data_IF_581260111974
#
_entry.id   IF_581260111974
#
_cell.length_a   1.000
_cell.length_b   1.000
_cell.length_c   1.000
_cell.angle_alpha   90.00
_cell.angle_beta   90.00
_cell.angle_gamma   90.00
#
_symmetry.space_group_name_H-M   'P 1'
#
loop_
_entity.id
_entity.type
_entity.pdbx_description
1 polymer ?
#
# COMPACT_ATOMS: atom_id res chain seq x y z
N UNK A 1 -21.12 22.80 5.46
CA UNK A 1 -20.04 21.91 6.14
C UNK A 1 -21.22 21.29 7.22
N UNK A 2 -21.16 19.88 7.89
CA UNK A 2 -21.61 19.60 9.07
C UNK A 2 -21.08 20.11 10.20
N UNK A 3 -21.65 20.11 11.25
CA UNK A 3 -21.58 20.48 12.24
C UNK A 3 -20.39 20.26 12.98
N UNK A 4 -19.96 18.64 12.48
CA UNK A 4 -18.47 17.89 13.16
C UNK A 4 -17.61 18.76 12.70
N UNK A 5 -17.98 19.20 11.23
CA UNK A 5 -16.44 19.44 10.58
C UNK A 5 -15.40 20.73 10.97
N UNK A 6 -16.24 21.67 11.39
CA UNK A 6 -15.94 22.91 12.11
C UNK A 6 -14.86 22.95 13.15
N UNK A 7 -16.08 21.92 13.98
CA UNK A 7 -15.36 21.92 15.77
C UNK A 7 -14.25 20.80 15.71
N UNK A 8 -14.21 20.08 14.66
CA UNK A 8 -12.91 19.19 14.54
C UNK A 8 -11.67 20.21 14.44
N UNK A 9 -11.95 21.27 12.98
CA UNK A 9 -11.13 22.13 12.81
C UNK A 9 -10.80 23.12 14.20
N UNK A 10 -11.38 23.66 14.44
CA UNK A 10 -11.41 24.35 15.68
C UNK A 10 -10.93 23.72 16.67
N UNK A 11 -10.76 22.89 17.10
CA UNK A 11 -9.81 22.03 18.06
C UNK A 11 -8.19 21.54 17.14
N UNK A 12 -8.73 21.36 15.95
CA UNK A 12 -6.62 21.18 15.61
C UNK A 12 -6.37 22.64 15.62
N UNK A 13 -6.86 23.99 15.60
CA UNK A 13 -6.31 25.21 15.59
C UNK A 13 -5.70 25.69 17.34
N UNK A 14 -6.88 24.74 18.15
CA UNK A 14 -6.52 25.07 19.51
C UNK A 14 -5.48 23.90 19.52
N UNK A 15 -5.47 22.64 19.03
CA UNK A 15 -3.86 21.90 19.18
C UNK A 15 -2.68 22.52 18.90
N UNK A 16 -3.14 23.22 17.64
CA UNK A 16 -1.88 24.18 17.16
C UNK A 16 -1.32 25.18 18.22
N UNK A 17 -2.13 25.97 18.42
CA UNK A 17 -2.40 27.30 19.15
C UNK A 17 -1.74 26.63 20.57
N UNK A 18 -1.73 25.46 21.28
CA UNK A 18 -1.22 25.31 22.34
C UNK A 18 0.24 24.30 22.63
N UNK A 19 0.64 23.80 20.94
CA UNK A 19 1.96 23.62 20.46
C UNK A 19 2.73 24.73 19.76
N UNK A 20 2.92 25.90 20.41
CA UNK A 20 3.17 27.13 19.64
C UNK A 20 4.77 26.75 19.44
N UNK A 21 5.46 26.12 20.57
CA UNK A 21 7.22 25.58 20.60
C UNK A 21 7.72 24.64 19.04
N UNK A 22 6.41 24.22 18.56
CA UNK A 22 5.82 22.90 18.04
C UNK A 22 6.08 21.55 18.66
N UNK A 23 5.57 20.52 17.64
CA UNK A 23 5.26 19.09 18.65
C UNK A 23 6.48 18.14 18.73
N UNK A 24 7.20 17.97 19.69
CA UNK A 24 8.44 16.65 19.29
C UNK A 24 8.42 15.68 19.09
N UNK A 25 6.90 15.04 19.70
CA UNK A 25 6.65 13.64 19.23
C UNK A 25 5.17 13.59 19.14
N UNK A 26 4.55 12.77 18.26
CA UNK A 26 3.50 12.74 18.38
C UNK A 26 3.29 11.32 18.74
N UNK A 27 2.03 10.48 19.87
CA UNK A 27 2.07 9.62 20.14
C UNK A 27 0.59 8.88 19.30
N UNK A 28 0.76 8.01 18.69
CA UNK A 28 -0.25 7.08 17.79
C UNK A 28 -0.80 5.59 18.05
N UNK A 29 -1.79 5.62 19.26
CA UNK A 29 -1.98 4.79 20.40
C UNK A 29 -3.31 4.07 19.05
N UNK A 30 -2.55 2.40 19.50
CA UNK A 30 -3.47 1.31 19.13
C UNK A 30 -3.79 0.24 20.28
N UNK A 31 -5.38 -0.10 20.22
CA UNK A 31 -5.50 -0.73 21.34
C UNK A 31 -4.79 -2.36 20.63
N UNK A 32 -4.54 -3.55 20.92
CA UNK A 32 -4.06 -4.99 20.72
C UNK A 32 -5.38 -5.76 20.92
N UNK A 33 -6.60 -4.87 21.43
CA UNK A 33 -7.71 -6.19 21.56
C UNK A 33 -8.80 -5.68 20.48
N UNK A 34 -7.95 -4.89 20.06
CA UNK A 34 -9.09 -4.87 18.04
C UNK A 34 -7.73 -4.75 17.48
N UNK A 35 -8.81 -5.16 15.65
CA UNK A 35 -7.84 -4.92 14.50
C UNK A 35 -8.16 -3.75 14.42
N UNK A 36 -6.62 -3.06 13.20
CA UNK A 36 -6.46 -2.06 12.93
C UNK A 36 -7.59 -2.01 11.65
N UNK A 37 -8.64 -0.66 12.16
CA UNK A 37 -9.72 -0.19 11.22
C UNK A 37 -9.87 0.24 10.35
N UNK A 38 -10.66 0.37 9.38
CA UNK A 38 -10.49 1.61 8.31
C UNK A 38 -10.55 3.13 8.49
N UNK A 39 -11.16 3.14 10.05
CA UNK A 39 -11.02 4.86 10.51
C UNK A 39 -10.05 4.71 11.05
N UNK A 40 -9.36 3.93 11.50
CA UNK A 40 -7.96 3.91 11.87
C UNK A 40 -6.78 4.30 11.07
N UNK A 41 -6.78 3.94 9.95
CA UNK A 41 -5.98 4.31 8.52
C UNK A 41 -6.34 5.70 7.99
N UNK A 42 -7.83 5.67 8.01
CA UNK A 42 -8.37 7.25 7.68
C UNK A 42 -7.65 8.44 8.51
N UNK A 43 -7.94 8.14 10.09
CA UNK A 43 -7.26 9.26 10.75
C UNK A 43 -5.91 9.12 10.25
N UNK A 44 -4.98 8.55 10.33
CA UNK A 44 -3.82 8.53 10.12
C UNK A 44 -3.66 9.27 8.93
N UNK A 45 -4.22 8.74 7.97
CA UNK A 45 -4.06 9.63 6.57
C UNK A 45 -4.82 11.10 6.32
N UNK A 46 -5.60 11.41 6.92
CA UNK A 46 -6.08 12.79 7.68
C UNK A 46 -4.83 13.45 7.99
N UNK A 47 -4.36 13.05 9.20
CA UNK A 47 -3.05 13.71 10.13
C UNK A 47 -2.05 14.06 8.68
N UNK A 48 -1.86 12.76 8.41
CA UNK A 48 -0.33 13.47 7.08
C UNK A 48 -1.47 14.83 5.98
N UNK A 49 -2.50 14.72 5.70
CA UNK A 49 -2.93 16.24 4.87
C UNK A 49 -2.86 16.79 6.00
N UNK A 50 -3.10 16.82 6.94
CA UNK A 50 -3.45 18.36 7.87
C UNK A 50 -2.07 19.02 7.89
N UNK A 51 -1.21 17.66 8.31
CA UNK A 51 -0.34 18.51 9.41
C UNK A 51 1.23 18.65 8.40
N UNK A 52 1.28 17.67 7.11
CA UNK A 52 2.15 17.07 5.70
C UNK A 52 2.73 15.59 6.08
N UNK A 53 3.14 15.55 4.95
CA UNK A 53 3.82 13.66 5.14
C UNK A 53 4.96 13.71 6.45
N UNK A 54 5.88 15.45 6.53
CA UNK A 54 6.86 14.60 7.19
C UNK A 54 6.30 14.62 8.72
N UNK A 55 5.06 14.82 9.50
CA UNK A 55 5.01 14.59 10.36
C UNK A 55 5.32 13.26 10.84
N UNK A 56 5.10 12.05 10.14
CA UNK A 56 5.26 10.58 10.52
C UNK A 56 6.58 10.31 11.11
N UNK A 57 7.90 11.63 10.99
CA UNK A 57 8.96 11.43 11.14
C UNK A 57 8.74 11.46 13.15
N UNK A 58 8.37 12.12 13.31
CA UNK A 58 8.07 12.72 14.72
C UNK A 58 6.79 11.71 15.70
N UNK A 59 6.13 10.31 14.59
CA UNK A 59 5.21 9.39 15.33
C UNK A 59 5.92 8.54 15.94
N UNK A 60 5.63 7.98 17.23
CA UNK A 60 5.90 7.13 17.50
C UNK A 60 4.56 6.18 17.98
N UNK A 61 4.41 4.70 17.32
CA UNK A 61 3.28 3.76 17.34
C UNK A 61 3.59 2.82 18.78
N UNK A 62 2.21 3.23 19.65
CA UNK A 62 2.23 3.32 20.82
C UNK A 62 0.84 1.73 20.76
N UNK A 63 1.33 0.46 21.38
CA UNK A 63 0.27 -0.47 21.27
C UNK A 63 -0.07 -0.63 22.77
N UNK A 64 -1.16 -0.47 23.33
CA UNK A 64 -2.09 -1.07 24.35
C UNK A 64 -2.48 -2.12 24.76
N UNK A 65 -2.89 -2.59 26.12
CA UNK A 65 -3.29 -3.43 26.35
C UNK A 65 -2.33 -5.12 26.60
N UNK A 66 -1.23 -4.41 26.89
CA UNK A 66 -0.10 -5.31 26.89
C UNK A 66 -0.53 -7.40 27.65
N UNK A 67 -1.54 -7.13 28.41
CA UNK A 67 -2.44 -7.83 28.86
C UNK A 67 -2.75 -8.86 27.92
N UNK A 68 -3.34 -8.57 26.85
CA UNK A 68 -3.77 -9.29 25.76
C UNK A 68 -2.81 -10.57 25.30
N UNK A 69 -1.38 -9.78 24.81
CA UNK A 69 -0.53 -10.33 24.94
C UNK A 69 -0.10 -12.06 25.69
N UNK A 70 -0.15 -11.12 27.07
CA UNK A 70 0.04 -12.43 28.32
C UNK A 70 -1.41 -13.24 28.21
N UNK A 71 -2.18 -13.24 27.62
CA UNK A 71 -3.10 -13.94 27.88
C UNK A 71 -3.07 -14.87 26.65
N UNK A 72 -3.02 -14.18 25.68
CA UNK A 72 -2.61 -15.79 24.32
C UNK A 72 -1.47 -15.79 24.38
N UNK A 73 -0.20 -15.90 25.51
CA UNK A 73 1.21 -16.58 25.32
C UNK A 73 2.11 -15.80 23.99
N UNK A 74 1.73 -14.81 23.40
CA UNK A 74 2.80 -13.95 22.64
C UNK A 74 3.42 -13.21 22.74
N UNK A 75 4.30 -12.49 22.07
CA UNK A 75 4.96 -11.43 22.00
C UNK A 75 4.47 -10.53 21.09
N UNK A 76 5.38 -9.53 21.47
CA UNK A 76 4.30 -7.99 20.34
C UNK A 76 5.16 -8.05 19.32
N UNK A 77 6.26 -8.78 18.79
CA UNK A 77 6.39 -8.89 17.71
C UNK A 77 6.08 -10.11 17.11
N UNK A 78 5.59 -11.49 18.13
CA UNK A 78 5.06 -12.67 16.55
C UNK A 78 3.63 -11.84 16.56
N UNK A 79 2.78 -10.87 17.00
CA UNK A 79 1.61 -10.70 16.82
C UNK A 79 1.42 -9.09 15.18
N UNK A 80 2.72 -8.85 15.81
CA UNK A 80 2.97 -7.49 14.45
C UNK A 80 3.47 -8.40 12.86
N UNK A 81 4.28 -9.72 12.97
CA UNK A 81 4.68 -10.69 12.17
C UNK A 81 3.29 -11.66 11.29
N UNK A 82 2.29 -11.71 12.33
CA UNK A 82 0.93 -12.04 11.61
C UNK A 82 -0.32 -10.74 11.14
N UNK A 83 0.02 -9.55 11.11
CA UNK A 83 -0.57 -8.57 11.47
C UNK A 83 -0.16 -7.74 10.14
N UNK A 84 -0.44 -8.26 8.96
CA UNK A 84 0.06 -7.13 7.32
C UNK A 84 -0.24 -5.62 8.03
N UNK A 85 -1.72 -5.45 8.74
CA UNK A 85 -2.19 -4.24 8.55
C UNK A 85 -1.45 -2.72 9.52
N UNK A 86 -0.09 -3.34 10.04
CA UNK A 86 0.31 -2.18 10.85
C UNK A 86 1.81 -1.99 10.13
N UNK A 87 1.84 -3.21 9.24
CA UNK A 87 3.73 -3.09 8.43
C UNK A 87 4.09 -1.45 7.84
N UNK A 88 2.96 -1.08 6.93
CA UNK A 88 2.83 -0.10 6.86
C UNK A 88 2.65 1.60 7.19
N UNK A 89 2.26 1.27 8.57
CA UNK A 89 2.23 2.78 9.07
C UNK A 89 3.71 2.27 10.16
N UNK A 90 4.59 0.96 10.33
CA UNK A 90 5.64 0.91 11.40
C UNK A 90 6.56 1.07 10.69
N UNK A 91 6.98 1.00 9.57
CA UNK A 91 7.18 1.12 7.93
C UNK A 91 7.58 2.55 8.29
N UNK A 92 6.71 3.77 7.96
CA UNK A 92 6.83 4.82 8.03
C UNK A 92 6.93 5.58 9.30
N UNK A 93 7.16 4.70 10.32
CA UNK A 93 6.87 5.35 11.22
C UNK A 93 8.58 5.16 11.78
N UNK A 94 9.83 4.45 10.70
CA UNK A 94 10.83 4.22 10.96
C UNK A 94 10.82 2.72 12.25
N UNK A 95 9.67 2.12 12.30
CA UNK A 95 9.56 0.83 13.38
C UNK A 95 9.71 1.53 15.29
N UNK A 96 9.43 2.61 15.33
CA UNK A 96 9.43 3.53 16.58
C UNK A 96 8.04 3.00 16.97
N UNK A 97 8.39 1.74 17.54
CA UNK A 97 7.18 1.28 18.27
C UNK A 97 6.74 0.95 20.22
N UNK A 98 5.95 1.42 20.62
CA UNK A 98 6.10 0.52 22.43
C UNK A 98 5.10 0.01 23.32
N UNK A 99 5.35 -1.08 23.57
CA UNK A 99 4.11 -1.83 24.56
C UNK A 99 4.16 -1.30 25.46
N UNK A 100 2.68 -1.14 25.86
CA UNK A 100 2.23 0.07 27.02
C UNK A 100 1.31 -0.85 27.76
N UNK A 101 1.47 -0.86 29.38
CA UNK A 101 0.31 -1.47 29.61
C UNK A 101 -0.09 -0.40 30.86
N UNK A 102 -1.04 0.04 30.61
CA UNK A 102 -2.38 1.14 31.46
C UNK A 102 -2.33 0.22 32.62
N UNK A 103 -1.81 -0.60 32.95
CA UNK A 103 -2.92 -1.25 34.32
C UNK A 103 -2.18 -0.50 35.70
N UNK A 104 -3.66 0.10 36.54
CA UNK A 104 -3.52 0.72 37.65
C UNK A 104 -2.52 0.47 39.13
N UNK A 105 -2.56 -1.12 38.95
CA UNK A 105 -1.61 -1.80 39.60
C UNK A 105 -0.49 -2.51 39.65
N UNK A 106 0.05 -1.75 38.02
CA UNK A 106 1.63 -2.15 37.66
C UNK A 106 2.56 -1.77 38.78
N UNK A 107 3.80 -2.45 39.17
CA UNK A 107 4.93 -1.93 40.22
C UNK A 107 5.22 -1.11 39.09
N UNK A 108 5.53 0.38 39.98
CA UNK A 108 6.27 1.56 39.78
C UNK A 108 7.19 1.05 38.50
N UNK A 109 8.51 0.31 38.80
CA UNK A 109 9.36 0.49 38.25
C UNK A 109 9.29 -0.24 36.95
N UNK A 110 7.90 -1.03 36.07
CA UNK A 110 7.45 -1.23 35.43
C UNK A 110 7.02 0.00 34.89
N UNK A 111 6.24 0.45 34.97
CA UNK A 111 5.25 2.39 35.10
C UNK A 111 6.70 3.06 34.04
N UNK A 112 7.87 3.41 34.91
CA UNK A 112 8.96 3.57 34.59
C UNK A 112 10.02 3.54 33.41
N UNK A 113 9.85 2.11 33.24
CA UNK A 113 10.52 1.36 32.07
C UNK A 113 9.75 1.85 31.21
N UNK A 114 8.64 1.82 30.88
CA UNK A 114 7.88 1.92 30.30
C UNK A 114 7.65 3.92 29.47
N UNK A 115 7.58 4.33 30.42
CA UNK A 115 8.04 5.61 30.10
C UNK A 115 9.59 6.48 29.66
N UNK A 116 10.31 5.60 30.01
CA UNK A 116 11.62 5.52 29.48
C UNK A 116 12.02 5.10 28.21
N UNK A 117 10.79 4.44 27.80
CA UNK A 117 11.50 3.48 26.89
C UNK A 117 10.65 5.15 25.53
N UNK A 118 9.68 5.16 25.96
CA UNK A 118 8.90 6.60 25.03
C UNK A 118 9.71 7.54 24.66
N UNK A 119 10.39 7.96 26.24
CA UNK A 119 11.17 9.19 26.08
C UNK A 119 12.84 8.77 25.35
N UNK A 120 13.34 7.73 25.09
CA UNK A 120 14.09 7.35 24.34
C UNK A 120 14.14 7.77 22.82
N UNK A 121 12.43 7.38 22.65
CA UNK A 121 12.21 7.27 21.03
C UNK A 121 12.23 9.06 21.14
N UNK A 122 11.34 9.67 21.87
CA UNK A 122 11.27 11.39 21.61
C UNK A 122 12.62 11.95 21.88
N UNK A 123 13.32 11.20 22.31
CA UNK A 123 15.02 11.80 22.39
C UNK A 123 15.61 11.49 20.98
N UNK A 124 15.21 10.45 20.40
CA UNK A 124 16.00 9.75 18.81
C UNK A 124 15.22 10.95 17.59
N UNK A 125 13.95 10.79 18.12
CA UNK A 125 12.81 11.58 17.22
C UNK A 125 13.52 13.54 16.71
N UNK A 126 13.73 13.83 17.90
CA UNK A 126 14.31 15.03 18.43
C UNK A 126 16.28 14.91 17.62
N UNK A 127 16.55 14.18 18.25
CA UNK A 127 17.99 13.99 17.40
C UNK A 127 17.64 14.09 15.52
N UNK A 128 16.94 13.45 15.43
CA UNK A 128 17.09 12.80 13.78
C UNK A 128 16.54 13.97 13.42
N UNK A 129 15.47 15.09 13.75
CA UNK A 129 14.80 15.90 12.78
C UNK A 129 15.27 17.30 13.18
N UNK A 130 16.13 17.45 14.53
CA UNK A 130 16.95 18.34 15.00
C UNK A 130 15.92 20.31 15.09
N UNK A 131 15.10 19.82 15.32
CA UNK A 131 13.83 20.64 15.58
C UNK A 131 12.52 19.88 15.89
N UNK A 132 11.72 20.80 16.76
CA UNK A 132 9.92 20.05 17.05
C UNK A 132 9.31 20.78 15.61
N UNK A 133 8.57 19.68 15.58
CA UNK A 133 7.23 19.69 14.34
C UNK A 133 6.89 20.87 14.34
N UNK A 134 7.18 21.49 12.91
CA UNK A 134 6.12 22.95 12.77
C UNK A 134 5.59 22.75 11.60
N UNK A 135 4.28 22.44 11.54
CA UNK A 135 3.52 22.92 9.86
C UNK A 135 3.63 24.32 9.42
N UNK A 136 3.76 24.87 7.77
CA UNK A 136 3.66 25.97 7.49
C UNK A 136 2.07 26.91 8.61
N UNK A 137 1.33 26.15 9.37
CA UNK A 137 0.10 26.89 9.83
C UNK A 137 0.36 26.92 11.40
N UNK A 138 1.38 26.64 11.70
CA UNK A 138 1.99 26.96 13.14
C UNK A 138 3.05 27.79 12.88
N UNK A 139 4.04 27.55 12.16
CA UNK A 139 4.39 29.09 11.63
C UNK A 139 4.22 30.71 11.99
N UNK A 140 2.73 30.49 10.83
CA UNK A 140 1.59 31.57 10.98
C UNK A 140 1.43 31.71 11.82
N UNK A 141 0.50 30.95 12.93
CA UNK A 141 0.24 31.12 14.43
C UNK A 141 1.33 31.77 15.34
N UNK A 142 2.46 31.13 15.19
CA UNK A 142 3.63 32.07 15.94
C UNK A 142 3.70 33.38 15.14
N UNK A 143 3.92 33.64 14.64
CA UNK A 143 3.78 35.29 14.01
C UNK A 143 2.94 35.87 14.05
N UNK A 144 1.62 35.40 13.93
CA UNK A 144 0.27 36.07 14.20
C UNK A 144 0.72 36.46 16.26
N UNK A 145 0.78 35.46 16.49
CA UNK A 145 1.20 35.16 18.17
C UNK A 145 2.30 36.48 18.84
N UNK A 146 3.30 36.54 18.19
CA UNK A 146 4.47 37.75 18.27
C UNK A 146 3.68 38.75 18.19
N UNK A 147 3.26 39.37 16.68
CA UNK A 147 2.66 40.66 16.72
C UNK A 147 1.36 41.02 17.61
N UNK A 148 0.59 40.02 17.98
CA UNK A 148 -0.17 40.12 19.15
C UNK A 148 0.16 40.77 20.31
N UNK A 149 1.13 39.70 20.84
CA UNK A 149 1.82 40.26 22.11
C UNK A 149 2.10 41.79 22.14
N UNK A 150 2.89 42.11 21.26
CA UNK A 150 3.34 43.42 20.83
C UNK A 150 2.41 44.32 20.89
N UNK A 151 1.11 44.55 20.13
CA UNK A 151 -0.08 45.30 20.62
C UNK A 151 -0.96 45.05 21.53
N UNK A 152 -0.99 43.61 22.70
CA UNK A 152 -1.30 43.83 23.74
C UNK A 152 -0.80 44.83 24.88
N UNK A 153 0.56 44.37 24.63
CA UNK A 153 1.98 45.45 25.57
C UNK A 153 1.36 46.97 24.92
N UNK A 154 0.66 47.04 23.85
CA UNK A 154 0.44 48.73 23.60
C UNK A 154 -0.29 48.96 24.34
N UNK A 155 -1.57 47.92 24.36
CA UNK A 155 -3.05 49.00 25.22
C UNK A 155 -2.55 48.64 26.49
N UNK A 156 -1.70 48.21 27.11
CA UNK A 156 -1.00 47.74 28.83
C UNK A 156 -0.62 49.16 28.89
N UNK A 157 -0.08 49.78 27.99
CA UNK A 157 0.97 51.33 28.02
C UNK A 157 -0.20 52.04 27.97
N UNK A 158 -0.86 51.94 27.76
CA UNK A 158 -2.21 53.40 27.55
C UNK A 158 -2.97 53.81 28.99
N UNK A 159 -1.98 52.96 29.84
CA UNK A 159 -2.69 53.33 31.15
C UNK A 159 -2.55 54.87 31.22
N UNK A 160 -1.63 55.47 30.59
CA UNK A 160 -1.21 57.20 30.42
C UNK A 160 -2.35 57.90 30.27
N UNK A 161 -3.34 57.00 29.29
CA UNK A 161 -4.14 58.26 28.46
C UNK A 161 -5.14 58.20 28.78
N UNK A 162 -6.07 57.68 30.16
CA UNK A 162 -6.69 57.57 31.41
C UNK A 162 -7.81 56.44 30.92
N UNK A 163 -7.45 55.59 30.35
CA UNK A 163 -8.09 54.22 30.32
C UNK A 163 -8.05 53.37 31.78
N UNK A 164 -9.55 52.37 32.25
CA UNK A 164 -9.20 51.96 33.41
C UNK A 164 -8.78 51.03 33.22
N UNK A 165 -8.55 49.77 34.14
CA UNK A 165 -8.18 48.62 34.28
C UNK A 165 -9.21 47.55 33.47
N UNK A 166 -10.62 47.92 33.68
CA UNK A 166 -11.31 46.98 32.77
C UNK A 166 -11.67 47.51 31.66
N UNK A 167 -11.35 48.95 30.90
CA UNK A 167 -11.30 49.01 29.76
C UNK A 167 -9.91 48.41 28.56
N UNK A 168 -9.37 48.38 29.43
CA UNK A 168 -7.95 47.38 29.20
C UNK A 168 -7.89 46.17 28.78
N UNK A 169 -8.39 45.60 29.85
CA UNK A 169 -8.84 43.93 29.75
C UNK A 169 -10.05 44.07 28.83
N UNK A 170 -11.12 44.74 28.52
CA UNK A 170 -12.43 44.35 27.80
C UNK A 170 -11.25 44.38 26.10
N UNK A 171 -10.54 45.37 26.12
CA UNK A 171 -9.86 45.53 24.34
C UNK A 171 -9.00 44.74 24.80
N UNK A 172 -8.07 43.93 25.39
CA UNK A 172 -7.46 42.84 25.09
C UNK A 172 -8.27 41.32 25.11
N UNK A 173 -9.13 41.37 25.65
CA UNK A 173 -10.27 40.23 25.27
C UNK A 173 -11.37 39.98 23.87
N UNK A 174 -11.59 41.53 23.72
CA UNK A 174 -12.25 41.62 22.37
C UNK A 174 -11.24 41.43 20.94
N UNK A 175 -9.93 41.51 21.41
CA UNK A 175 -8.71 41.10 20.48
C UNK A 175 -8.22 39.96 20.40
N UNK A 176 -8.09 39.02 22.03
CA UNK A 176 -8.14 37.87 21.36
C UNK A 176 -9.15 36.81 20.83
N UNK A 177 -10.49 37.25 20.64
CA UNK A 177 -11.46 36.51 20.05
C UNK A 177 -11.64 36.96 18.57
N UNK A 178 -11.25 38.47 18.69
CA UNK A 178 -10.95 38.40 17.23
C UNK A 178 -10.06 37.72 16.50
N UNK A 179 -8.88 37.60 16.20
CA UNK A 179 -7.88 36.83 16.33
C UNK A 179 -7.55 35.43 16.39
N UNK A 180 -8.47 34.64 17.48
CA UNK A 180 -8.88 33.46 17.31
C UNK A 180 -9.96 33.19 16.58
N UNK A 181 -11.09 33.96 15.86
CA UNK A 181 -11.89 34.13 15.00
C UNK A 181 -11.25 33.93 13.76
N UNK A 182 -10.11 34.84 13.46
CA UNK A 182 -9.48 35.09 12.40
C UNK A 182 -8.70 34.01 11.72
N UNK A 183 -7.77 33.04 13.00
CA UNK A 183 -6.99 32.14 12.90
C UNK A 183 -7.91 30.87 12.25
N UNK A 184 -8.89 30.71 12.88
CA UNK A 184 -10.17 29.23 12.87
C UNK A 184 -10.46 29.69 11.37
N UNK A 185 -10.77 30.65 10.68
CA UNK A 185 -11.51 30.94 9.32
C UNK A 185 -10.71 30.70 8.52
N UNK A 186 -9.21 30.88 8.76
CA UNK A 186 -8.16 30.83 7.67
C UNK A 186 -7.65 28.99 7.93
N UNK A 187 -7.33 28.61 8.82
CA UNK A 187 -7.08 27.50 8.98
C UNK A 187 -8.60 26.83 8.48
N UNK A 188 -9.78 27.10 8.52
CA UNK A 188 -10.70 26.16 8.02
C UNK A 188 -10.58 26.33 6.61
N UNK A 189 -10.30 27.38 6.11
CA UNK A 189 -10.28 27.76 4.53
C UNK A 189 -8.78 27.09 4.01
N UNK A 190 -7.97 26.40 4.84
CA UNK A 190 -6.89 25.74 4.26
C UNK A 190 -7.20 24.34 4.56
N UNK A 191 -7.37 23.69 5.09
CA UNK A 191 -8.01 22.33 5.73
C UNK A 191 -8.97 22.08 4.33
N UNK A 192 -10.18 23.03 4.33
CA UNK A 192 -11.11 22.98 3.27
C UNK A 192 -10.11 22.86 1.57
N UNK A 193 -9.18 23.73 1.46
CA UNK A 193 -8.74 23.74 0.15
C UNK A 193 -7.45 22.45 -0.10
N UNK A 194 -6.64 21.92 0.76
CA UNK A 194 -5.99 20.76 0.94
C UNK A 194 -6.51 19.41 0.79
N UNK A 195 -7.94 19.48 1.59
CA UNK A 195 -8.81 18.29 1.01
C UNK A 195 -9.20 18.14 0.25
N UNK A 196 -9.86 19.55 -0.56
CA UNK A 196 -10.39 19.63 -1.95
C UNK A 196 -9.09 18.89 -3.29
N UNK A 197 -7.79 19.80 -2.63
CA UNK A 197 -6.44 18.95 -3.50
C UNK A 197 -6.21 17.46 -3.61
N UNK A 198 -6.62 17.08 -2.44
CA UNK A 198 -6.59 15.76 -2.11
C UNK A 198 -7.60 14.46 -2.91
N UNK A 199 -8.61 15.26 -2.75
CA UNK A 199 -9.74 14.25 -3.71
C UNK A 199 -9.91 14.75 -5.23
N UNK A 200 -9.24 15.62 -5.57
CA UNK A 200 -8.93 16.00 -7.08
C UNK A 200 -7.98 14.95 -7.67
N UNK A 201 -6.72 14.41 -6.68
CA UNK A 201 -5.41 13.93 -6.68
C UNK A 201 -5.68 12.31 -6.84
N UNK A 202 -6.54 11.74 -5.56
CA UNK A 202 -6.91 10.41 -6.04
C UNK A 202 -8.40 9.89 -6.46
N UNK A 203 -8.69 11.31 -7.16
CA UNK A 203 -10.16 10.89 -8.20
C UNK A 203 -8.85 10.51 -9.65
N UNK A 204 -7.88 11.83 -9.73
CA UNK A 204 -7.06 11.41 -10.97
C UNK A 204 -6.10 10.03 -10.75
N UNK A 205 -5.89 9.40 -9.85
CA UNK A 205 -4.94 8.47 -9.64
C UNK A 205 -6.12 7.22 -9.80
N UNK A 206 -7.29 7.30 -9.29
CA UNK A 206 -8.03 6.40 -9.58
C UNK A 206 -8.57 5.92 -10.63
N UNK A 207 -9.05 7.43 -11.62
CA UNK A 207 -9.03 7.24 -13.78
C UNK A 207 -7.67 6.66 -14.27
N UNK A 208 -6.60 6.87 -13.83
CA UNK A 208 -5.10 6.26 -14.27
C UNK A 208 -5.43 4.89 -14.08
N UNK A 209 -5.33 4.21 -12.71
CA UNK A 209 -5.54 2.68 -12.12
C UNK A 209 -6.74 2.13 -13.59
N UNK A 210 -7.44 2.56 -13.42
CA UNK A 210 -8.69 2.03 -14.29
C UNK A 210 -8.77 2.22 -15.93
N UNK A 211 -7.77 3.19 -16.08
CA UNK A 211 -7.66 3.12 -17.33
C UNK A 211 -6.63 2.41 -17.89
N UNK A 212 -5.75 1.92 -16.86
CA UNK A 212 -4.42 0.67 -17.24
C UNK A 212 -5.18 -0.45 -17.17
N UNK A 213 -5.78 -1.04 -16.22
CA UNK A 213 -6.86 -1.67 -16.14
C UNK A 213 -7.36 -2.57 -17.18
N UNK A 214 -7.95 -1.38 -17.75
CA UNK A 214 -8.92 -1.66 -19.25
C UNK A 214 -8.00 -1.81 -19.71
N UNK A 215 -6.56 -1.37 -20.34
CA UNK A 215 -5.50 -1.95 -21.45
C UNK A 215 -5.18 -3.15 -20.79
N UNK A 216 -5.29 -3.44 -19.59
CA UNK A 216 -4.54 -4.80 -19.73
C UNK A 216 -5.31 -5.57 -19.76
N UNK A 217 -7.17 -6.12 -19.90
CA UNK A 217 -8.06 -6.50 -20.08
C UNK A 217 -8.31 -6.98 -21.68
N UNK A 218 -8.24 -5.81 -21.64
CA UNK A 218 -7.79 -5.83 -23.95
C UNK A 218 -6.65 -6.56 -24.35
N UNK A 219 -5.71 -6.31 -23.32
CA UNK A 219 -4.37 -7.71 -24.07
C UNK A 219 -5.28 -8.83 -23.70
N UNK A 220 -5.37 -9.07 -22.47
CA UNK A 220 -5.56 -10.28 -21.99
C UNK A 220 -6.41 -10.91 -22.53
N UNK A 221 -7.74 -10.78 -23.62
CA UNK A 221 -8.46 -11.01 -23.99
C UNK A 221 -8.24 -11.10 -26.17
N UNK A 222 -7.47 -10.03 -25.82
CA UNK A 222 -6.54 -10.60 -27.20
C UNK A 222 -5.67 -11.63 -27.57
N UNK A 223 -4.91 -11.91 -26.47
CA UNK A 223 -3.96 -12.94 -26.51
C UNK A 223 -4.69 -13.98 -26.12
N UNK A 224 -6.03 -14.43 -25.70
CA UNK A 224 -6.96 -15.52 -25.48
C UNK A 224 -6.75 -15.90 -26.65
N UNK A 225 -7.89 -14.75 -28.13
CA UNK A 225 -8.15 -15.12 -29.34
C UNK A 225 -7.22 -15.33 -29.83
N UNK A 226 -6.12 -14.91 -29.74
CA UNK A 226 -4.58 -15.46 -30.49
C UNK A 226 -4.18 -16.67 -29.80
N UNK A 227 -4.57 -17.04 -28.85
CA UNK A 227 -4.04 -18.78 -28.38
C UNK A 227 -4.98 -19.60 -28.95
N UNK A 228 -6.69 -19.01 -29.26
CA UNK A 228 -7.61 -20.20 -29.21
C UNK A 228 -7.34 -20.23 -30.99
N UNK A 229 -7.18 -19.37 -31.81
CA UNK A 229 -7.19 -19.76 -33.14
C UNK A 229 -5.72 -20.30 -33.49
N UNK A 230 -4.50 -20.45 -32.58
CA UNK A 230 -3.29 -20.97 -32.56
C UNK A 230 -4.01 -22.61 -32.31
N UNK A 231 -4.41 -22.68 -31.22
CA UNK A 231 -5.29 -23.90 -31.10
C UNK A 231 -5.46 -24.66 -31.88
N UNK A 232 -6.83 -23.77 -33.02
CA UNK A 232 -7.99 -24.41 -34.08
C UNK A 232 -6.78 -24.82 -35.37
N UNK A 233 -5.38 -23.95 -35.66
CA UNK A 233 -4.74 -24.30 -36.50
C UNK A 233 -3.90 -25.61 -36.11
N UNK A 234 -3.52 -25.86 -35.17
CA UNK A 234 -2.59 -27.12 -34.55
C UNK A 234 -3.30 -28.11 -34.85
N UNK A 235 -4.62 -28.06 -34.06
CA UNK A 235 -5.64 -29.25 -34.14
C UNK A 235 -6.11 -29.50 -35.91
N UNK A 236 -6.22 -29.14 -36.37
CA UNK A 236 -6.44 -28.99 -38.04
C UNK A 236 -4.55 -29.69 -38.74
N UNK A 237 -4.26 -29.06 -38.63
CA UNK A 237 -3.11 -29.75 -38.73
C UNK A 237 -2.72 -31.16 -38.27
N UNK A 238 -2.98 -31.18 -37.16
CA UNK A 238 -2.52 -32.34 -36.45
C UNK A 238 -3.53 -33.66 -37.31
N UNK A 239 -4.72 -32.87 -37.15
CA UNK A 239 -5.61 -33.76 -38.06
C UNK A 239 -5.18 -34.41 -39.89
N UNK A 240 -5.01 -33.47 -40.18
CA UNK A 240 -4.17 -33.34 -41.69
C UNK A 240 -2.89 -34.45 -41.65
N UNK A 241 -2.17 -34.23 -40.57
CA UNK A 241 -0.98 -35.12 -40.36
C UNK A 241 -1.40 -36.54 -40.27
N UNK A 242 -1.93 -36.97 -39.82
CA UNK A 242 -2.99 -37.95 -38.88
C UNK A 242 -3.14 -38.93 -40.33
N UNK A 243 -4.07 -38.18 -41.46
CA UNK A 243 -5.12 -38.75 -42.68
C UNK A 243 -3.64 -39.18 -43.44
N UNK A 244 -2.29 -38.23 -43.42
CA UNK A 244 -1.54 -38.29 -44.60
C UNK A 244 -0.28 -39.63 -44.11
N UNK A 245 -0.48 -39.84 -42.60
CA UNK A 245 0.49 -40.71 -42.41
C UNK A 245 -0.33 -42.58 -42.49
N UNK A 246 -2.08 -42.58 -42.15
CA UNK A 246 -2.89 -43.42 -42.63
C UNK A 246 -2.67 -43.56 -43.95
N UNK A 247 -2.64 -43.26 -44.78
CA UNK A 247 -2.35 -43.07 -46.56
C UNK A 247 -0.75 -43.46 -46.85
N UNK A 248 0.01 -43.01 -46.37
CA UNK A 248 1.33 -43.35 -46.35
C UNK A 248 1.59 -45.37 -45.72
N UNK A 249 0.96 -45.46 -44.57
CA UNK A 249 1.01 -46.63 -44.33
C UNK A 249 0.22 -47.96 -44.71
N UNK A 250 -0.90 -47.81 -45.73
CA UNK A 250 -1.81 -48.09 -46.46
C UNK A 250 -0.73 -48.21 -47.69
N UNK A 251 -0.01 -47.20 -48.41
CA UNK A 251 1.14 -47.59 -49.66
C UNK A 251 2.25 -48.28 -48.90
N UNK A 252 2.49 -48.40 -47.93
CA UNK A 252 3.61 -49.19 -47.23
C UNK A 252 3.01 -50.51 -47.36
N UNK A 253 1.84 -50.74 -47.01
CA UNK A 253 1.52 -52.35 -47.01
C UNK A 253 1.46 -52.61 -47.98
N UNK A 254 0.69 -52.43 -49.13
CA UNK A 254 0.41 -52.89 -50.78
C UNK A 254 1.81 -52.93 -51.55
N UNK A 255 2.88 -51.72 -51.29
CA UNK A 255 4.27 -51.97 -51.91
C UNK A 255 4.63 -53.30 -51.10
N UNK A 256 4.23 -53.43 -49.67
CA UNK A 256 4.58 -54.82 -49.32
C UNK A 256 4.49 -56.38 -49.83
N UNK A 257 3.35 -56.11 -50.09
CA UNK A 257 2.30 -57.18 -50.37
C UNK A 257 3.01 -57.45 -52.26
N UNK A 258 2.93 -56.37 -52.90
CA UNK A 258 3.84 -56.44 -54.08
C UNK A 258 5.45 -57.15 -54.14
N UNK A 259 5.91 -56.62 -53.37
CA UNK A 259 7.22 -56.91 -53.44
C UNK A 259 7.56 -58.56 -52.81
N UNK A 260 6.36 -58.70 -51.79
CA UNK A 260 6.56 -60.04 -51.63
C UNK A 260 5.90 -61.34 -52.55
N UNK A 261 5.04 -60.42 -53.64
CA UNK A 261 4.14 -61.53 -54.79
C UNK A 261 5.70 -61.44 -55.53
N UNK A 262 6.20 -60.72 -55.86
CA UNK A 262 7.70 -60.50 -56.80
C UNK A 262 8.33 -61.22 -56.66
N UNK A 263 9.05 -61.65 -55.13
CA UNK A 263 9.95 -62.60 -54.93
C UNK A 263 9.22 -64.19 -55.14
N UNK A 264 8.02 -64.47 -54.88
CA UNK A 264 7.29 -65.58 -55.05
C UNK A 264 7.04 -65.99 -56.63
N UNK A 265 7.44 -64.69 -56.99
CA UNK A 265 7.57 -65.29 -58.58
C UNK A 265 8.92 -65.51 -59.20
N UNK A 266 9.68 -64.53 -58.87
CA UNK A 266 11.15 -64.93 -58.64
C UNK A 266 11.65 -66.16 -58.40
N UNK A 267 11.26 -66.70 -57.13
CA UNK A 267 11.64 -67.99 -56.89
C UNK A 267 11.19 -68.87 -57.51
N UNK A 268 9.97 -68.99 -58.23
CA UNK A 268 9.06 -69.77 -59.13
C UNK A 268 9.46 -69.54 -60.43
N UNK A 269 10.14 -68.96 -61.33
CA UNK A 269 11.39 -68.82 -62.21
C UNK A 269 12.20 -69.49 -62.14
N UNK A 270 12.99 -68.91 -61.28
CA UNK A 270 14.09 -69.87 -60.78
C UNK A 270 14.29 -70.99 -60.90
N UNK A 271 13.63 -71.37 -60.12
CA UNK A 271 13.32 -73.19 -59.67
C UNK A 271 12.82 -73.49 -61.21
N UNK A 272 11.75 -72.89 -62.37
CA UNK A 272 11.63 -73.49 -63.50
C UNK A 272 13.02 -73.65 -64.41
N UNK A 273 13.99 -72.74 -64.33
CA UNK A 273 15.22 -72.51 -64.49
C UNK A 273 16.19 -73.62 -64.46
N UNK A 274 16.13 -73.66 -63.08
CA UNK A 274 17.07 -75.13 -62.41
C UNK A 274 16.71 -76.20 -63.71
N UNK A 275 15.20 -76.49 -63.10
CA UNK A 275 14.49 -77.68 -64.14
C UNK A 275 15.11 -77.85 -64.91
N UNK A 276 14.86 -77.05 -65.90
CA UNK A 276 15.69 -76.90 -67.79
C UNK A 276 16.23 -76.98 -67.79
N UNK A 277 17.99 -76.50 -66.96
CA UNK A 277 19.13 -76.83 -67.33
C UNK A 277 19.46 -77.92 -66.64
N UNK A 278 18.53 -79.05 -65.80
CA UNK A 278 18.39 -80.40 -65.25
C UNK A 278 18.28 -81.14 -66.28
N UNK A 279 17.27 -81.01 -67.07
CA UNK A 279 16.71 -81.76 -68.61
C UNK A 279 17.81 -81.70 -69.17
N UNK A 280 18.36 -80.42 -69.23
CA UNK A 280 19.17 -80.11 -69.80
C UNK A 280 20.59 -80.75 -70.39
N UNK A 281 20.89 -80.88 -69.02
CA UNK A 281 22.36 -81.70 -68.57
C UNK A 281 21.84 -84.03 -69.36
N UNK A 282 20.31 -83.86 -68.35
CA UNK A 282 20.25 -84.90 -68.65
C UNK A 282 20.21 -85.59 -70.49
N UNK A 283 19.98 -84.67 -71.18
CA UNK A 283 20.09 -84.97 -72.63
C UNK A 283 21.11 -85.16 -73.13
N UNK A 284 22.44 -84.44 -72.54
CA UNK A 284 23.66 -84.52 -73.54
C UNK A 284 24.25 -85.75 -72.57
N UNK A 285 23.98 -86.30 -71.60
CA UNK A 285 24.59 -88.00 -71.73
C UNK A 285 23.94 -89.46 -72.12
N UNK A 286 23.32 -89.09 -73.44
CA UNK A 286 22.74 -89.76 -73.82
C UNK A 286 23.76 -90.56 -75.56
#
# INVERSE_FOLDING_TARGET
>A
MSPSTEFTCREIVRCLSLSKDGIDAVLVVFSLRNRLTEEEKSALFALKILFGSEIVDYMIVVFTNEDFLEDEGDTLEEYLEDSTDFKDILVACNDRKVLFGNRPKAPESQKAKQVQEILNYVEEVSRKNGKPYMNDLSHEIQEHETAFQEKQREVLEMKKGGFTEQDMSRMIENMNNSRDAQLLNEMVERVERKLKETVEKLEQQLNEERAARLELEKKAIQVEKRSSDVAKKLNKEQAARLESEKKANEVKKHTNDVINKLKKDLSRAENMTRALQGKAKQCIIM
#
